data_IF_513486512796
#
_entry.id   IF_513486512796
#
_cell.length_a   1.000
_cell.length_b   1.000
_cell.length_c   1.000
_cell.angle_alpha   90.00
_cell.angle_beta   90.00
_cell.angle_gamma   90.00
#
_symmetry.space_group_name_H-M   'P 1'
#
loop_
_entity.id
_entity.type
_entity.pdbx_description
1 polymer ?
#
# COMPACT_ATOMS: atom_id res chain seq x y z
N UNK A 1 -12.34 19.15 -94.85
CA UNK A 1 -13.08 20.08 -95.99
C UNK A 1 -13.88 21.04 -95.51
N UNK A 2 -13.17 22.39 -95.48
CA UNK A 2 -14.02 23.32 -95.65
C UNK A 2 -15.00 23.97 -96.39
N UNK A 3 -16.45 24.19 -95.84
CA UNK A 3 -17.40 24.53 -96.41
C UNK A 3 -17.34 25.91 -97.34
N UNK A 4 -16.28 26.64 -97.49
CA UNK A 4 -15.81 27.06 -98.76
C UNK A 4 -15.35 26.55 -100.01
N UNK A 5 -15.08 25.83 -99.62
CA UNK A 5 -14.50 24.66 -100.88
C UNK A 5 -15.89 23.90 -101.69
N UNK A 6 -16.51 23.78 -100.61
CA UNK A 6 -18.42 22.66 -101.35
C UNK A 6 -19.26 23.93 -102.10
N UNK A 7 -18.94 25.27 -101.55
CA UNK A 7 -20.04 26.15 -102.06
C UNK A 7 -19.30 27.51 -103.56
N UNK A 8 -17.72 26.87 -103.00
CA UNK A 8 -17.54 27.68 -104.45
C UNK A 8 -16.73 26.34 -105.43
N UNK A 9 -17.16 24.98 -104.87
CA UNK A 9 -17.74 24.04 -106.42
C UNK A 9 -18.90 24.14 -107.07
N UNK A 10 -19.86 24.20 -105.87
CA UNK A 10 -21.36 24.26 -106.56
C UNK A 10 -21.29 25.62 -107.32
N UNK A 11 -20.51 27.02 -106.97
CA UNK A 11 -20.78 27.90 -108.06
C UNK A 11 -19.95 27.77 -109.26
N UNK A 12 -18.91 26.76 -109.32
CA UNK A 12 -18.41 26.54 -110.78
C UNK A 12 -19.19 25.39 -111.23
N UNK A 13 -19.80 24.40 -110.67
CA UNK A 13 -20.83 23.33 -110.85
C UNK A 13 -21.87 24.61 -111.92
N UNK A 14 -22.50 25.30 -111.20
CA UNK A 14 -23.76 26.09 -111.48
C UNK A 14 -23.22 26.90 -113.20
N UNK A 15 -22.00 27.42 -112.34
CA UNK A 15 -21.65 28.06 -113.77
C UNK A 15 -21.25 27.37 -115.33
N UNK A 16 -20.82 26.06 -114.77
CA UNK A 16 -20.27 25.22 -116.05
C UNK A 16 -21.29 24.97 -116.92
N UNK A 17 -22.82 25.15 -115.96
CA UNK A 17 -24.51 23.76 -117.03
C UNK A 17 -24.95 24.96 -117.47
N UNK A 18 -24.55 25.98 -117.94
CA UNK A 18 -25.42 26.98 -118.33
C UNK A 18 -24.77 28.13 -119.50
N UNK A 19 -25.27 27.65 -120.82
CA UNK A 19 -25.35 28.34 -122.48
C UNK A 19 -25.79 29.65 -121.99
N UNK A 20 -25.24 30.74 -122.74
CA UNK A 20 -24.90 31.56 -123.26
C UNK A 20 -26.36 33.03 -123.00
N UNK A 21 -27.67 32.08 -123.14
CA UNK A 21 -28.81 32.75 -122.58
C UNK A 21 -29.56 32.19 -121.19
N UNK A 22 -28.95 32.32 -120.06
CA UNK A 22 -29.32 32.24 -118.83
C UNK A 22 -29.72 34.00 -118.70
N UNK A 23 -30.95 33.63 -118.23
CA UNK A 23 -31.46 34.99 -117.70
C UNK A 23 -31.23 35.14 -116.58
N UNK A 24 -30.71 36.48 -115.94
CA UNK A 24 -30.75 36.78 -114.93
C UNK A 24 -31.77 36.40 -113.39
N UNK A 25 -32.78 36.37 -113.92
CA UNK A 25 -33.67 35.56 -112.99
C UNK A 25 -33.04 34.26 -112.49
N UNK A 26 -33.08 33.64 -112.99
CA UNK A 26 -32.31 31.93 -112.70
C UNK A 26 -31.64 32.33 -112.04
N UNK A 27 -30.33 32.84 -112.01
CA UNK A 27 -29.17 32.64 -111.57
C UNK A 27 -29.26 33.91 -110.00
N UNK A 28 -30.52 34.54 -109.70
CA UNK A 28 -30.79 35.02 -108.76
C UNK A 28 -32.18 34.18 -107.76
N UNK A 29 -32.33 33.29 -108.56
CA UNK A 29 -33.14 32.39 -108.00
C UNK A 29 -32.27 31.25 -107.08
N UNK A 30 -31.17 30.69 -108.18
CA UNK A 30 -30.22 29.26 -107.71
C UNK A 30 -29.44 30.20 -106.28
N UNK A 31 -28.92 31.18 -106.59
CA UNK A 31 -28.44 32.23 -105.17
C UNK A 31 -29.35 32.51 -104.22
N UNK A 32 -30.39 32.50 -104.21
CA UNK A 32 -31.31 32.71 -103.15
C UNK A 32 -31.24 31.62 -102.67
N UNK A 33 -31.76 30.56 -103.10
CA UNK A 33 -32.25 28.99 -102.90
C UNK A 33 -30.75 28.18 -102.09
N UNK A 34 -29.69 28.53 -102.75
CA UNK A 34 -28.59 27.87 -102.02
C UNK A 34 -28.54 28.70 -100.57
N UNK A 35 -28.67 30.33 -100.46
CA UNK A 35 -28.25 31.19 -99.69
C UNK A 35 -29.37 30.85 -98.12
N UNK A 36 -30.84 30.20 -98.49
CA UNK A 36 -31.82 29.78 -98.02
C UNK A 36 -31.26 28.19 -97.43
N UNK A 37 -30.55 27.63 -98.46
CA UNK A 37 -30.30 26.64 -97.83
C UNK A 37 -29.31 26.48 -96.84
N UNK A 38 -28.43 27.17 -97.02
CA UNK A 38 -27.46 27.19 -95.94
C UNK A 38 -27.52 28.16 -94.30
N UNK A 39 -28.67 28.86 -94.44
CA UNK A 39 -29.31 29.70 -93.64
C UNK A 39 -29.81 28.57 -92.87
N UNK A 40 -30.75 27.77 -93.46
CA UNK A 40 -31.36 26.78 -92.85
C UNK A 40 -30.41 25.79 -92.13
N UNK A 41 -29.58 25.09 -93.17
CA UNK A 41 -28.66 24.17 -92.18
C UNK A 41 -27.46 24.41 -90.85
N UNK A 42 -27.29 26.18 -90.85
CA UNK A 42 -26.92 26.36 -89.85
C UNK A 42 -27.09 26.40 -88.76
N UNK A 43 -28.89 26.91 -88.73
CA UNK A 43 -30.00 26.88 -87.77
C UNK A 43 -30.17 25.32 -87.30
N UNK A 44 -30.16 24.54 -88.45
CA UNK A 44 -30.08 23.07 -87.97
C UNK A 44 -28.82 22.59 -87.01
N UNK A 45 -28.05 23.00 -87.45
CA UNK A 45 -26.58 22.39 -87.02
C UNK A 45 -26.52 23.08 -85.14
N UNK A 46 -26.95 24.83 -85.37
CA UNK A 46 -26.35 24.92 -84.05
C UNK A 46 -28.29 24.32 -83.44
N UNK A 47 -28.85 24.01 -83.53
CA UNK A 47 -29.69 23.85 -82.77
C UNK A 47 -29.63 22.20 -82.40
N UNK A 48 -29.24 21.38 -82.89
CA UNK A 48 -28.47 20.08 -82.76
C UNK A 48 -27.30 20.24 -81.82
N UNK A 49 -25.96 21.31 -82.15
CA UNK A 49 -25.37 21.71 -80.91
C UNK A 49 -26.27 22.11 -79.84
N UNK A 50 -27.17 22.83 -79.51
CA UNK A 50 -27.82 23.07 -78.27
C UNK A 50 -28.55 22.23 -77.67
N UNK A 51 -28.82 21.38 -78.49
CA UNK A 51 -29.59 20.00 -78.06
C UNK A 51 -28.68 19.15 -77.34
N UNK A 52 -27.58 18.82 -78.18
CA UNK A 52 -26.58 17.84 -77.83
C UNK A 52 -26.07 18.63 -76.16
N UNK A 53 -25.66 19.72 -76.34
CA UNK A 53 -25.10 20.52 -75.26
C UNK A 53 -26.12 20.43 -74.18
N UNK A 54 -27.36 20.60 -73.94
CA UNK A 54 -28.42 20.18 -73.17
C UNK A 54 -28.37 19.05 -72.25
N UNK A 55 -28.39 18.14 -73.64
CA UNK A 55 -28.43 16.28 -72.74
C UNK A 55 -26.98 16.24 -72.09
N UNK A 56 -25.80 16.57 -72.59
CA UNK A 56 -24.70 16.41 -71.58
C UNK A 56 -24.84 17.36 -70.38
N UNK A 57 -25.24 18.15 -70.21
CA UNK A 57 -25.49 18.91 -69.18
C UNK A 57 -26.81 18.73 -68.38
N UNK A 58 -27.61 17.79 -69.04
CA UNK A 58 -28.54 16.59 -68.34
C UNK A 58 -28.10 15.63 -67.51
N UNK A 59 -26.99 14.46 -68.20
CA UNK A 59 -26.53 13.85 -68.27
C UNK A 59 -25.24 14.05 -66.82
N UNK A 60 -25.04 15.14 -67.26
CA UNK A 60 -24.20 15.27 -65.98
C UNK A 60 -24.40 15.54 -64.72
N UNK A 61 -25.88 16.66 -64.53
CA UNK A 61 -26.82 16.87 -63.46
C UNK A 61 -27.23 15.06 -62.94
N UNK A 62 -27.52 14.06 -63.47
CA UNK A 62 -28.01 12.85 -63.29
C UNK A 62 -26.68 12.37 -62.38
N UNK A 63 -25.06 12.11 -63.11
CA UNK A 63 -24.33 11.70 -62.43
C UNK A 63 -23.97 12.26 -61.04
N UNK A 64 -24.13 13.73 -61.28
CA UNK A 64 -24.05 14.57 -59.79
C UNK A 64 -24.99 14.32 -58.46
N UNK A 65 -26.43 14.02 -59.20
CA UNK A 65 -27.73 13.72 -58.57
C UNK A 65 -27.25 12.06 -57.52
N UNK A 66 -26.92 11.13 -58.56
CA UNK A 66 -26.53 9.87 -58.01
C UNK A 66 -25.54 9.87 -56.80
N UNK A 67 -24.88 10.32 -57.41
CA UNK A 67 -22.92 10.59 -56.23
C UNK A 67 -23.65 11.18 -55.13
N UNK A 68 -24.68 12.48 -55.44
CA UNK A 68 -24.88 13.01 -53.68
C UNK A 68 -25.68 11.83 -53.04
N UNK A 69 -26.65 11.03 -54.13
CA UNK A 69 -27.42 9.94 -53.34
C UNK A 69 -26.67 9.03 -52.75
N UNK A 70 -25.67 8.61 -53.27
CA UNK A 70 -24.90 7.34 -52.74
C UNK A 70 -24.47 8.19 -51.57
N UNK A 71 -23.52 9.28 -51.64
CA UNK A 71 -23.03 9.70 -50.32
C UNK A 71 -23.75 9.73 -48.87
N UNK A 72 -25.02 10.54 -49.53
CA UNK A 72 -26.30 10.08 -48.49
C UNK A 72 -26.24 9.15 -47.84
N UNK A 73 -26.44 8.31 -48.66
CA UNK A 73 -26.71 6.64 -48.50
C UNK A 73 -25.47 5.97 -47.56
N UNK A 74 -24.14 6.45 -47.89
CA UNK A 74 -22.71 6.11 -47.01
C UNK A 74 -23.15 6.78 -45.63
N UNK A 75 -23.54 7.83 -45.70
CA UNK A 75 -23.94 8.76 -44.44
C UNK A 75 -24.76 8.71 -43.62
N UNK A 76 -25.63 7.98 -44.03
CA UNK A 76 -26.92 7.42 -43.10
C UNK A 76 -26.26 5.87 -42.52
N UNK A 77 -25.41 5.19 -43.13
CA UNK A 77 -24.79 3.83 -42.79
C UNK A 77 -23.69 4.05 -41.61
N UNK A 78 -22.87 4.86 -41.80
CA UNK A 78 -21.84 5.60 -40.99
C UNK A 78 -22.82 6.03 -39.69
N UNK A 79 -23.20 6.88 -40.06
CA UNK A 79 -24.27 7.43 -38.67
C UNK A 79 -25.24 6.54 -38.13
N UNK A 80 -25.51 5.03 -38.53
CA UNK A 80 -26.21 4.22 -37.83
C UNK A 80 -25.03 3.14 -37.33
N UNK A 81 -24.08 3.07 -37.58
CA UNK A 81 -22.61 2.20 -37.23
C UNK A 81 -22.09 2.83 -35.90
N UNK A 82 -21.77 3.95 -36.02
CA UNK A 82 -21.87 5.18 -34.87
C UNK A 82 -22.44 5.06 -33.61
N UNK A 83 -23.94 5.25 -34.29
CA UNK A 83 -24.84 5.46 -32.88
C UNK A 83 -24.84 3.77 -32.30
N UNK A 84 -24.62 2.44 -32.81
CA UNK A 84 -24.27 1.00 -32.54
C UNK A 84 -23.46 1.16 -31.60
N UNK A 85 -22.36 1.47 -32.06
CA UNK A 85 -20.78 1.31 -31.25
C UNK A 85 -21.28 2.64 -29.87
N UNK A 86 -21.38 3.85 -30.27
CA UNK A 86 -21.43 4.58 -28.97
C UNK A 86 -22.61 3.39 -27.73
N UNK A 87 -23.66 3.26 -28.24
CA UNK A 87 -24.83 2.43 -27.39
C UNK A 87 -23.78 1.20 -26.92
N UNK A 88 -23.12 0.56 -27.53
CA UNK A 88 -22.72 -0.93 -27.01
C UNK A 88 -21.19 -0.35 -26.09
N UNK A 89 -20.65 0.68 -25.99
CA UNK A 89 -19.71 1.72 -25.31
C UNK A 89 -20.55 1.91 -24.17
N UNK A 90 -21.52 2.91 -24.05
CA UNK A 90 -22.58 3.03 -23.15
C UNK A 90 -23.05 1.62 -22.03
N UNK A 91 -23.20 0.55 -22.45
CA UNK A 91 -23.78 -0.36 -22.01
C UNK A 91 -22.36 -0.81 -21.06
N UNK A 92 -21.07 -0.73 -22.08
CA UNK A 92 -19.98 -1.70 -21.13
C UNK A 92 -20.05 -0.60 -20.16
N UNK A 93 -19.40 0.55 -20.22
CA UNK A 93 -19.44 1.49 -19.35
C UNK A 93 -20.12 1.46 -18.04
N UNK A 94 -21.56 1.00 -18.32
CA UNK A 94 -22.37 0.82 -16.97
C UNK A 94 -21.77 -0.09 -16.70
N UNK A 95 -22.12 -1.36 -17.13
CA UNK A 95 -21.94 -2.38 -16.77
C UNK A 95 -20.49 -2.51 -15.65
N UNK A 96 -19.39 -2.21 -16.13
CA UNK A 96 -18.28 -1.58 -15.58
C UNK A 96 -18.04 -1.33 -14.00
N UNK A 97 -18.66 -0.02 -14.49
CA UNK A 97 -19.52 1.12 -13.83
C UNK A 97 -20.04 0.35 -12.19
N UNK A 98 -21.29 -0.76 -12.90
CA UNK A 98 -21.84 -1.58 -11.67
C UNK A 98 -20.95 -2.44 -10.81
N UNK A 99 -19.95 -3.24 -12.02
CA UNK A 99 -19.19 -3.89 -11.19
C UNK A 99 -17.53 -3.39 -10.37
N UNK A 100 -17.59 -1.67 -10.63
CA UNK A 100 -16.66 -0.93 -10.19
C UNK A 100 -17.18 -1.03 -8.54
N UNK A 101 -18.94 -0.49 -8.51
CA UNK A 101 -19.34 -0.19 -7.32
C UNK A 101 -19.69 -1.04 -6.31
N UNK A 102 -19.73 -2.24 -6.66
CA UNK A 102 -19.71 -3.67 -5.86
C UNK A 102 -18.77 -3.93 -5.36
N UNK A 103 -17.65 -3.69 -6.27
CA UNK A 103 -16.08 -3.88 -5.25
C UNK A 103 -15.78 -3.14 -3.98
N UNK A 104 -16.19 -1.61 -4.56
CA UNK A 104 -16.03 -0.95 -3.57
C UNK A 104 -16.69 -1.14 -2.44
N UNK A 105 -18.27 -1.44 -2.21
CA UNK A 105 -19.37 -1.69 -1.12
C UNK A 105 -18.17 -2.81 -0.68
N UNK A 106 -18.07 -4.02 -1.15
CA UNK A 106 -17.50 -4.99 -0.25
C UNK A 106 -16.46 -4.49 0.48
N UNK A 107 -15.31 -3.99 -0.14
CA UNK A 107 -13.90 -3.34 0.24
C UNK A 107 -14.73 -2.43 1.58
N UNK A 108 -15.59 -1.35 1.29
CA UNK A 108 -15.92 -0.21 2.52
C UNK A 108 -16.47 -1.72 3.36
N UNK A 109 -17.48 -2.66 3.46
CA UNK A 109 -18.08 -3.48 4.52
C UNK A 109 -16.59 -4.07 4.93
N UNK A 110 -15.42 -4.52 4.24
CA UNK A 110 -14.37 -4.95 5.08
C UNK A 110 -13.75 -3.52 5.39
N UNK A 111 -13.54 -3.32 5.44
CA UNK A 111 -12.72 -2.19 6.64
C UNK A 111 -13.65 -1.63 7.29
N UNK A 112 -14.62 -1.27 7.72
CA UNK A 112 -16.00 -1.29 9.02
C UNK A 112 -15.93 -2.35 9.64
N UNK A 113 -15.56 -3.94 9.09
CA UNK A 113 -15.47 -4.74 10.15
C UNK A 113 -14.11 -4.93 10.58
N UNK A 114 -13.27 -4.72 9.93
CA UNK A 114 -11.73 -4.39 10.39
C UNK A 114 -11.01 -3.34 11.32
N UNK A 115 -12.43 -2.48 11.46
CA UNK A 115 -12.49 -1.02 12.47
C UNK A 115 -13.04 -1.58 13.84
N UNK A 116 -14.46 -2.23 13.58
CA UNK A 116 -15.14 -3.17 14.25
C UNK A 116 -13.97 -3.93 15.36
N UNK A 117 -13.59 -4.41 15.13
CA UNK A 117 -12.52 -6.04 15.63
C UNK A 117 -11.44 -4.96 16.45
N UNK A 118 -10.75 -3.90 15.43
CA UNK A 118 -9.91 -2.95 16.54
C UNK A 118 -10.31 -2.36 17.23
N UNK A 119 -11.52 -1.43 17.26
CA UNK A 119 -12.16 -1.18 18.62
C UNK A 119 -12.41 -2.49 19.81
N UNK A 120 -12.80 -3.76 19.48
CA UNK A 120 -12.97 -4.75 19.80
C UNK A 120 -11.54 -4.80 20.90
N UNK A 121 -10.48 -5.21 20.42
CA UNK A 121 -9.20 -5.30 20.31
C UNK A 121 -8.82 -4.45 21.90
N UNK A 122 -9.09 -3.04 21.09
CA UNK A 122 -8.14 -1.84 22.19
C UNK A 122 -9.31 -2.01 23.95
N UNK A 123 -10.44 -2.28 23.44
CA UNK A 123 -11.14 -2.56 24.71
C UNK A 123 -10.74 -3.55 25.41
N UNK A 124 -10.39 -4.58 24.93
CA UNK A 124 -9.86 -6.18 25.58
C UNK A 124 -8.43 -5.21 26.30
N UNK A 125 -7.55 -4.72 25.39
CA UNK A 125 -6.28 -3.89 25.63
C UNK A 125 -6.72 -3.07 27.01
N UNK A 126 -7.44 -2.33 27.06
CA UNK A 126 -7.66 -1.29 28.21
C UNK A 126 -8.08 -2.34 29.43
N UNK A 127 -9.23 -3.29 29.41
CA UNK A 127 -9.21 -3.99 30.46
C UNK A 127 -8.70 -5.19 30.62
N UNK A 128 -7.79 -5.44 30.13
CA UNK A 128 -6.47 -6.06 30.66
C UNK A 128 -5.23 -5.18 31.36
N UNK A 129 -5.15 -4.04 30.96
CA UNK A 129 -4.38 -3.06 31.53
C UNK A 129 -5.10 -2.59 33.32
N UNK A 130 -5.77 -2.52 33.08
CA UNK A 130 -6.47 -2.59 34.04
C UNK A 130 -6.19 -3.11 35.42
N UNK A 131 -6.66 -4.22 34.67
CA UNK A 131 -6.73 -6.04 35.62
C UNK A 131 -5.26 -6.05 35.99
N UNK A 132 -4.44 -5.77 35.32
CA UNK A 132 -2.89 -5.84 35.29
C UNK A 132 -2.68 -4.52 36.41
N UNK A 133 -2.96 -3.30 36.29
CA UNK A 133 -3.00 -2.58 37.14
C UNK A 133 -3.14 -2.96 38.20
N UNK A 134 -4.61 -2.91 38.85
CA UNK A 134 -4.81 -3.68 40.13
C UNK A 134 -4.16 -5.04 40.59
N UNK A 135 -3.75 -5.49 39.83
CA UNK A 135 -2.79 -6.91 39.99
C UNK A 135 -1.41 -6.07 40.42
N UNK A 136 -0.95 -5.79 40.14
CA UNK A 136 0.14 -4.32 40.64
C UNK A 136 0.51 -4.00 41.20
N UNK A 137 -1.05 -2.97 41.81
CA UNK A 137 -1.87 -2.40 43.29
C UNK A 137 -1.52 -3.49 44.30
N UNK A 138 -2.43 -4.40 44.21
CA UNK A 138 -2.69 -5.72 45.47
C UNK A 138 -1.11 -6.32 45.33
N UNK A 139 -0.42 -6.53 44.58
CA UNK A 139 1.16 -7.08 44.74
C UNK A 139 1.72 -5.65 45.75
N UNK A 140 1.86 -4.52 45.39
CA UNK A 140 2.24 -3.31 45.92
C UNK A 140 2.35 -3.01 47.56
N UNK A 141 0.73 -3.57 47.31
CA UNK A 141 -0.11 -3.26 49.10
C UNK A 141 0.71 -4.36 49.27
N UNK A 142 0.39 -5.62 49.14
CA UNK A 142 1.34 -7.27 49.90
C UNK A 142 3.12 -6.77 50.39
N UNK A 143 3.56 -6.15 49.50
CA UNK A 143 4.53 -5.66 49.61
C UNK A 143 5.15 -4.75 50.80
N UNK A 144 4.10 -3.73 51.00
CA UNK A 144 4.38 -2.75 51.88
C UNK A 144 3.72 -3.99 53.03
N UNK A 145 3.02 -4.83 53.25
CA UNK A 145 2.97 -5.22 54.26
C UNK A 145 4.16 -6.48 54.84
N UNK A 146 4.79 -6.74 53.68
CA UNK A 146 5.77 -8.21 53.93
C UNK A 146 7.16 -6.77 54.29
N UNK A 147 6.88 -5.80 54.30
CA UNK A 147 8.39 -4.86 54.19
C UNK A 147 8.52 -4.69 55.55
N UNK A 148 6.76 -4.49 55.96
CA UNK A 148 6.47 -4.17 57.65
C UNK A 148 6.68 -4.76 58.10
N UNK A 149 6.67 -6.44 58.04
CA UNK A 149 6.79 -7.77 58.51
C UNK A 149 7.95 -7.99 58.47
N UNK A 150 8.77 -7.70 57.82
CA UNK A 150 10.32 -7.86 57.27
C UNK A 150 10.95 -7.08 58.44
N UNK A 151 10.80 -5.57 58.89
CA UNK A 151 11.56 -4.58 59.58
C UNK A 151 10.89 -5.09 60.41
N UNK A 152 9.89 -5.97 61.40
CA UNK A 152 9.75 -6.57 62.42
C UNK A 152 10.16 -7.33 62.57
N UNK A 153 10.66 -8.60 61.72
CA UNK A 153 11.24 -9.72 62.07
C UNK A 153 13.19 -9.48 61.92
N UNK A 154 13.00 -8.27 61.36
CA UNK A 154 14.78 -7.85 61.45
C UNK A 154 15.14 -6.89 62.64
N UNK A 155 14.37 -6.84 63.13
CA UNK A 155 14.19 -5.85 64.44
C UNK A 155 14.57 -7.20 65.76
N UNK A 156 14.14 -8.47 65.02
CA UNK A 156 14.27 -9.72 66.25
C UNK A 156 15.03 -10.79 65.90
N UNK A 157 15.73 -11.09 64.43
CA UNK A 157 17.01 -12.25 64.56
C UNK A 157 17.36 -12.01 63.09
N UNK A 158 18.87 -12.66 62.88
CA UNK A 158 19.41 -12.99 61.76
C UNK A 158 18.57 -13.89 60.73
N UNK A 159 17.54 -14.55 60.78
CA UNK A 159 16.58 -15.34 60.10
C UNK A 159 15.70 -14.44 59.16
N UNK A 160 15.00 -13.18 59.91
CA UNK A 160 14.22 -12.39 58.88
C UNK A 160 15.53 -10.96 57.79
N UNK A 161 16.61 -11.32 58.44
CA UNK A 161 17.43 -10.41 56.99
C UNK A 161 17.39 -11.47 55.57
N UNK A 162 16.98 -12.77 55.71
CA UNK A 162 17.66 -13.50 55.13
C UNK A 162 15.73 -14.25 54.07
N UNK A 163 14.71 -13.99 55.37
CA UNK A 163 13.60 -14.28 54.45
C UNK A 163 13.31 -12.38 53.89
N UNK A 164 13.56 -11.52 54.50
CA UNK A 164 13.97 -10.48 53.46
C UNK A 164 14.42 -10.29 52.01
N UNK A 165 15.76 -11.17 52.32
CA UNK A 165 16.08 -10.92 50.63
C UNK A 165 16.00 -12.53 50.08
N UNK A 166 14.82 -13.41 50.61
CA UNK A 166 14.08 -14.15 49.30
C UNK A 166 13.05 -13.61 49.10
N UNK A 167 12.26 -12.60 49.49
CA UNK A 167 11.29 -12.05 49.26
C UNK A 167 11.41 -10.83 48.63
N UNK A 168 12.92 -10.10 48.34
CA UNK A 168 13.27 -9.05 47.83
C UNK A 168 13.48 -10.00 46.22
N UNK A 169 14.02 -11.44 46.35
CA UNK A 169 14.39 -12.02 45.40
C UNK A 169 13.35 -12.53 44.71
N UNK A 170 12.08 -12.85 45.23
CA UNK A 170 10.87 -12.67 43.91
C UNK A 170 10.17 -12.05 43.97
N UNK A 171 10.16 -10.42 44.51
CA UNK A 171 9.69 -9.47 44.13
C UNK A 171 10.51 -8.89 42.88
N UNK A 172 12.29 -9.02 42.68
CA UNK A 172 12.98 -8.82 41.83
C UNK A 172 12.61 -9.22 40.80
N UNK A 173 12.15 -11.03 40.73
CA UNK A 173 11.69 -11.79 39.67
C UNK A 173 10.55 -11.05 39.30
N UNK A 174 9.34 -10.82 39.96
CA UNK A 174 8.19 -10.06 39.67
C UNK A 174 8.15 -8.62 39.07
N UNK A 175 9.49 -8.09 39.64
CA UNK A 175 9.68 -6.95 38.89
C UNK A 175 10.20 -7.06 36.98
N UNK A 176 11.46 -8.57 37.18
CA UNK A 176 11.83 -8.41 36.37
C UNK A 176 10.73 -9.20 35.00
N UNK A 177 10.17 -9.41 35.32
CA UNK A 177 8.62 -10.11 34.28
C UNK A 177 7.62 -8.98 33.63
N UNK A 178 7.41 -7.91 34.79
CA UNK A 178 6.43 -6.91 34.32
C UNK A 178 7.55 -5.66 33.31
N UNK A 179 8.64 -5.71 34.02
CA UNK A 179 9.82 -4.80 33.13
C UNK A 179 9.90 -5.16 32.05
N UNK A 180 9.80 -6.49 31.85
CA UNK A 180 9.91 -7.61 30.29
C UNK A 180 8.55 -7.26 29.82
N UNK A 181 7.60 -7.23 30.08
CA UNK A 181 6.18 -7.15 29.32
C UNK A 181 6.20 -5.52 28.87
N UNK A 182 6.47 -4.82 29.68
CA UNK A 182 6.74 -3.41 29.76
C UNK A 182 7.27 -3.22 28.19
N UNK A 183 8.40 -4.11 28.38
CA UNK A 183 9.34 -3.75 27.08
C UNK A 183 8.90 -4.26 25.98
N UNK A 184 8.19 -5.56 25.75
CA UNK A 184 7.46 -5.96 24.73
C UNK A 184 6.27 -5.17 24.66
N UNK A 185 5.49 -4.51 25.25
CA UNK A 185 4.36 -3.33 24.81
C UNK A 185 4.94 -2.45 24.25
N UNK A 186 5.84 -2.06 24.69
CA UNK A 186 6.75 -0.68 24.36
C UNK A 186 7.45 -0.66 22.76
N UNK A 187 7.53 -1.82 22.80
CA UNK A 187 8.68 -2.50 21.36
C UNK A 187 6.95 -2.69 20.22
N UNK A 188 6.44 -3.29 20.84
CA UNK A 188 5.26 -3.17 19.91
C UNK A 188 4.26 -2.03 19.66
N UNK A 189 4.33 -1.13 20.49
CA UNK A 189 3.82 0.48 19.91
C UNK A 189 4.89 1.37 19.15
N UNK A 190 6.22 0.84 19.26
CA UNK A 190 7.44 1.36 18.18
C UNK A 190 8.08 2.62 18.85
N UNK A 191 7.75 2.18 20.21
CA UNK A 191 8.63 3.71 21.16
C UNK A 191 9.77 3.54 21.26
N UNK A 192 10.40 1.73 21.44
CA UNK A 192 11.58 1.79 21.93
C UNK A 192 12.12 0.73 20.60
N UNK A 193 13.56 1.40 20.31
CA UNK A 193 14.69 1.04 19.47
C UNK A 193 14.75 -0.64 19.81
N UNK A 194 14.57 -1.57 19.06
CA UNK A 194 14.44 -2.58 19.10
C UNK A 194 15.90 -3.75 18.49
N UNK A 195 16.30 -2.35 17.73
CA UNK A 195 18.21 -3.31 17.46
C UNK A 195 18.84 -2.87 18.12
N UNK A 196 19.20 -2.01 18.78
CA UNK A 196 20.55 -1.51 19.56
C UNK A 196 19.57 -1.46 21.66
N UNK A 197 21.46 -1.49 22.02
CA UNK A 197 20.69 -0.96 23.11
C UNK A 197 20.35 0.21 23.54
N UNK A 198 19.66 0.17 25.02
CA UNK A 198 19.01 1.80 25.32
C UNK A 198 18.98 1.75 26.72
N UNK A 199 18.78 3.07 27.07
CA UNK A 199 18.76 3.14 29.12
C UNK A 199 17.62 3.96 29.38
N UNK A 200 17.02 3.07 30.32
CA UNK A 200 15.79 4.13 30.96
C UNK A 200 16.68 4.51 32.84
N UNK A 201 16.48 5.83 32.94
CA UNK A 201 16.55 6.42 34.21
C UNK A 201 15.58 7.22 34.67
N UNK A 202 15.82 6.53 36.12
CA UNK A 202 14.27 7.20 36.94
C UNK A 202 15.14 7.08 38.51
N UNK A 203 14.87 8.21 38.64
CA UNK A 203 15.48 8.64 40.58
C UNK A 203 16.43 7.85 41.26
N UNK A 204 17.45 8.01 40.05
CA UNK A 204 18.63 7.43 40.39
C UNK A 204 18.95 5.74 40.00
N UNK A 205 18.04 5.27 39.51
CA UNK A 205 17.96 3.98 39.36
C UNK A 205 17.77 3.94 37.63
N UNK A 206 19.14 3.82 36.77
CA UNK A 206 19.48 3.34 35.60
C UNK A 206 19.54 1.89 35.39
N UNK A 207 18.78 1.67 34.92
CA UNK A 207 18.38 0.15 33.45
C UNK A 207 18.96 0.22 32.20
N UNK A 208 19.29 -0.76 32.11
CA UNK A 208 20.65 -1.38 30.49
C UNK A 208 19.81 -1.87 30.24
N UNK A 209 19.27 -2.23 28.70
CA UNK A 209 19.16 -2.77 28.40
C UNK A 209 19.39 -3.56 26.80
N UNK A 210 19.53 -4.57 26.36
CA UNK A 210 19.66 -4.85 25.30
C UNK A 210 18.32 -5.53 24.58
N UNK A 211 18.52 -5.57 22.96
CA UNK A 211 17.80 -6.16 22.30
C UNK A 211 16.64 -7.21 22.68
N UNK A 212 15.44 -6.99 23.46
CA UNK A 212 14.69 -7.81 23.85
C UNK A 212 15.04 -8.42 25.35
N UNK A 213 16.30 -7.61 26.28
CA UNK A 213 16.15 -8.21 27.12
C UNK A 213 17.20 -7.11 28.43
N UNK A 214 16.85 -7.20 29.67
CA UNK A 214 17.41 -6.50 30.44
C UNK A 214 18.82 -6.91 31.14
N UNK A 215 19.75 -5.92 30.81
CA UNK A 215 21.39 -6.29 30.87
C UNK A 215 21.43 -6.19 32.31
N UNK A 216 21.19 -4.67 32.64
CA UNK A 216 21.92 -4.47 34.03
C UNK A 216 21.18 -3.40 34.87
N UNK A 217 21.00 -3.33 36.16
CA UNK A 217 20.59 -2.56 36.64
C UNK A 217 21.48 -1.89 37.77
N UNK A 218 21.86 -0.23 37.45
CA UNK A 218 22.15 0.46 38.49
C UNK A 218 21.41 1.40 39.58
N UNK A 219 21.51 1.44 40.84
CA UNK A 219 21.06 2.35 41.93
C UNK A 219 22.44 2.93 42.86
N UNK A 220 22.68 4.22 41.97
CA UNK A 220 23.53 5.07 42.39
C UNK A 220 23.33 5.92 43.82
N UNK A 221 21.91 5.82 44.53
CA UNK A 221 22.16 6.07 45.47
C UNK A 221 22.50 4.92 46.59
N UNK A 222 22.43 3.81 46.14
CA UNK A 222 22.66 2.50 47.08
C UNK A 222 24.10 2.04 46.26
N UNK A 223 25.40 2.41 45.57
CA UNK A 223 26.11 1.77 45.17
C UNK A 223 25.98 0.24 44.66
N UNK A 224 24.51 -0.03 44.50
CA UNK A 224 24.08 -1.41 43.97
C UNK A 224 24.32 -1.37 42.56
N UNK A 225 24.37 -2.95 42.07
CA UNK A 225 24.59 -3.08 40.77
C UNK A 225 23.89 -4.48 40.67
N UNK A 226 22.72 -4.90 39.48
CA UNK A 226 22.60 -5.91 39.40
C UNK A 226 22.77 -6.13 37.90
N UNK A 227 23.14 -7.50 37.44
CA UNK A 227 23.51 -7.79 36.16
C UNK A 227 22.99 -9.07 36.07
N UNK A 228 22.67 -8.83 34.87
CA UNK A 228 21.97 -9.94 34.10
C UNK A 228 22.26 -10.97 33.03
N UNK A 229 22.91 -12.92 32.99
CA UNK A 229 23.19 -12.89 32.33
C UNK A 229 22.21 -14.27 31.95
N UNK A 230 21.64 -14.10 30.34
CA UNK A 230 20.73 -15.36 29.85
C UNK A 230 21.20 -16.28 29.23
N UNK A 231 21.25 -17.33 29.56
CA UNK A 231 21.46 -18.15 28.93
C UNK A 231 20.52 -19.22 27.37
N UNK A 232 21.53 -19.85 27.21
CA UNK A 232 20.27 -20.67 25.79
C UNK A 232 18.66 -21.32 26.25
N UNK A 233 19.43 -22.08 27.24
CA UNK A 233 18.11 -23.05 28.15
C UNK A 233 17.16 -21.77 28.47
N UNK A 234 17.27 -20.80 28.14
CA UNK A 234 16.22 -20.20 29.03
C UNK A 234 16.05 -19.60 30.36
N UNK A 235 17.32 -20.01 30.96
CA UNK A 235 17.71 -19.63 32.49
C UNK A 235 18.47 -18.20 32.38
N UNK A 236 18.65 -17.38 33.75
CA UNK A 236 18.76 -16.15 34.09
C UNK A 236 20.05 -16.15 35.18
N UNK A 237 21.04 -15.81 35.21
CA UNK A 237 21.65 -15.55 36.09
C UNK A 237 22.01 -14.72 36.91
N UNK A 238 21.10 -13.89 37.84
CA UNK A 238 21.31 -12.57 38.30
C UNK A 238 22.38 -12.05 39.40
N UNK A 239 23.37 -11.28 39.13
CA UNK A 239 24.33 -11.36 40.14
C UNK A 239 24.14 -9.87 40.62
N UNK A 240 23.88 -9.72 42.23
CA UNK A 240 23.77 -8.04 42.99
C UNK A 240 25.31 -8.07 43.15
N UNK A 241 25.63 -6.90 42.87
CA UNK A 241 26.98 -6.35 43.33
C UNK A 241 27.07 -4.86 44.12
N UNK A 242 27.28 -5.18 45.73
CA UNK A 242 27.34 -3.52 46.12
C UNK A 242 28.76 -3.22 46.89
N UNK A 243 29.26 -2.08 46.22
CA UNK A 243 30.27 -1.67 45.86
C UNK A 243 31.67 -1.88 44.56
N UNK A 244 30.66 -2.66 43.94
CA UNK A 244 31.69 -3.46 43.09
C UNK A 244 31.56 -4.77 43.77
N UNK A 245 31.45 -5.62 44.95
CA UNK A 245 31.95 -6.57 45.20
C UNK A 245 30.13 -7.73 45.08
N UNK A 246 30.59 -8.75 44.93
CA UNK A 246 29.65 -9.76 45.19
C UNK A 246 28.94 -10.26 46.00
N UNK A 247 27.34 -9.69 45.88
CA UNK A 247 27.01 -10.55 46.95
C UNK A 247 26.11 -11.52 47.19
N UNK A 248 25.22 -11.28 45.85
CA UNK A 248 24.12 -12.47 45.41
C UNK A 248 24.39 -12.85 44.38
N UNK A 249 23.97 -14.17 44.11
CA UNK A 249 23.92 -14.50 42.72
C UNK A 249 22.76 -15.29 42.54
N UNK A 250 21.58 -15.38 41.98
CA UNK A 250 20.62 -16.37 41.69
C UNK A 250 20.64 -16.30 40.27
N UNK A 251 20.39 -17.97 40.20
CA UNK A 251 20.43 -18.65 39.05
C UNK A 251 18.65 -18.66 39.18
N UNK A 252 17.98 -18.34 38.34
CA UNK A 252 16.52 -19.08 37.85
C UNK A 252 16.22 -19.04 36.69
N UNK A 253 14.68 -19.26 36.28
CA UNK A 253 14.23 -19.80 34.85
C UNK A 253 13.89 -18.57 34.31
N UNK A 254 13.39 -18.35 33.26
CA UNK A 254 12.79 -17.44 32.60
C UNK A 254 11.80 -16.94 33.13
N UNK A 255 11.03 -17.53 33.98
CA UNK A 255 9.75 -17.20 34.30
C UNK A 255 10.19 -16.58 36.19
N UNK A 256 11.19 -16.61 36.11
CA UNK A 256 12.13 -15.72 37.68
C UNK A 256 12.04 -16.58 38.70
N UNK A 257 11.58 -18.21 38.34
CA UNK A 257 11.78 -19.08 38.94
C UNK A 257 12.92 -19.52 39.93
N UNK A 258 13.61 -19.11 41.10
CA UNK A 258 14.82 -19.71 41.82
C UNK A 258 15.22 -20.68 41.81
N UNK A 259 16.58 -21.20 41.02
CA UNK A 259 16.88 -22.88 41.21
C UNK A 259 17.94 -22.73 42.17
N UNK A 260 18.80 -22.17 42.03
CA UNK A 260 20.01 -21.88 42.87
C UNK A 260 20.32 -20.48 43.39
N UNK A 261 21.07 -20.18 44.58
CA UNK A 261 21.63 -19.25 44.96
C UNK A 261 22.93 -19.12 46.05
N UNK A 262 23.64 -18.28 45.52
CA UNK A 262 24.81 -18.01 46.08
C UNK A 262 24.84 -16.78 46.93
N UNK A 263 25.48 -16.97 48.16
CA UNK A 263 25.84 -15.70 49.34
C UNK A 263 27.08 -15.76 49.28
N UNK A 264 27.58 -14.21 48.86
CA UNK A 264 29.07 -13.93 49.14
C UNK A 264 29.43 -13.10 50.11
N UNK A 265 30.58 -13.55 50.99
CA UNK A 265 30.79 -12.55 51.87
C UNK A 265 31.45 -10.76 51.90
N UNK A 266 31.60 -10.60 52.98
CA UNK A 266 32.52 -9.33 52.65
C UNK A 266 33.82 -8.94 51.65
N UNK A 267 34.27 -9.94 51.63
CA UNK A 267 35.21 -9.95 50.18
C UNK A 267 35.01 -10.54 49.00
N UNK A 268 33.82 -10.63 48.86
CA UNK A 268 32.80 -11.53 47.57
C UNK A 268 33.05 -13.29 47.59
N UNK A 269 33.57 -13.69 48.24
CA UNK A 269 34.27 -14.95 48.84
C UNK A 269 32.57 -15.85 48.81
N UNK A 270 32.39 -16.87 48.08
CA UNK A 270 31.45 -17.78 48.48
C UNK A 270 30.93 -18.21 49.79
N UNK A 271 30.08 -17.71 50.39
CA UNK A 271 29.91 -18.35 51.74
C UNK A 271 29.11 -19.48 51.88
N UNK A 272 27.76 -19.52 51.42
CA UNK A 272 26.41 -20.07 51.57
C UNK A 272 25.51 -20.44 50.16
N UNK A 273 25.54 -21.63 49.83
CA UNK A 273 25.11 -22.11 48.54
C UNK A 273 23.58 -22.37 48.85
N UNK A 274 22.59 -22.07 48.26
CA UNK A 274 21.21 -22.15 48.21
C UNK A 274 20.53 -22.79 46.99
N UNK A 275 19.87 -24.15 47.38
CA UNK A 275 18.92 -24.93 46.61
C UNK A 275 17.11 -24.42 47.01
N UNK A 276 16.94 -24.10 45.88
CA UNK A 276 15.24 -23.54 45.90
C UNK A 276 14.50 -25.17 45.25
N UNK A 277 13.06 -25.27 45.75
CA UNK A 277 12.12 -25.95 45.16
C UNK A 277 11.24 -25.40 44.49
N UNK A 278 10.29 -26.22 43.36
CA UNK A 278 9.22 -25.72 42.55
C UNK A 278 8.68 -24.38 43.02
N UNK A 279 8.67 -24.14 44.70
CA UNK A 279 7.81 -23.39 45.00
C UNK A 279 8.31 -21.97 45.27
N UNK A 280 10.13 -22.11 44.93
CA UNK A 280 10.78 -21.27 45.11
C UNK A 280 11.01 -20.74 46.79
N UNK A 281 10.98 -22.11 47.42
CA UNK A 281 11.48 -21.78 48.83
C UNK A 281 12.63 -22.97 48.70
N UNK A 282 13.17 -22.07 50.13
CA UNK A 282 14.61 -22.85 50.29
C UNK A 282 14.52 -24.25 50.56
N UNK A 283 14.83 -25.42 49.57
CA UNK A 283 14.70 -26.68 49.85
C UNK A 283 16.06 -27.18 50.71
N UNK A 284 17.01 -26.62 50.41
CA UNK A 284 19.08 -27.11 50.59
C UNK A 284 19.74 -26.08 50.87
N UNK A 285 20.59 -26.06 51.92
CA UNK A 285 21.28 -25.00 52.32
C UNK A 285 22.77 -25.19 52.85
N UNK A 286 24.13 -24.66 52.33
CA UNK A 286 25.41 -25.39 52.27
C UNK A 286 26.22 -24.46 52.50
N UNK A 287 26.79 -24.69 53.69
CA UNK A 287 28.02 -23.70 53.71
C UNK A 287 29.27 -24.34 52.86
N UNK A 288 29.51 -23.23 52.19
CA UNK A 288 30.73 -23.39 51.12
C UNK A 288 31.96 -23.49 51.73
N UNK A 289 32.67 -24.55 51.39
CA UNK A 289 33.70 -24.77 52.56
C UNK A 289 34.71 -23.78 51.92
N UNK A 290 35.02 -22.34 52.74
CA UNK A 290 36.16 -21.76 52.57
C UNK A 290 37.40 -22.98 52.48
N UNK A 291 38.17 -22.98 52.14
CA UNK A 291 39.42 -23.64 52.08
C UNK A 291 40.51 -22.47 52.58
N UNK A 292 40.32 -22.90 54.08
CA UNK A 292 41.12 -21.57 55.16
C UNK A 292 42.62 -22.06 54.32
N UNK A 293 43.29 -21.45 53.75
CA UNK A 293 45.06 -21.75 53.66
C UNK A 293 45.57 -21.17 55.01
N UNK A 294 45.90 -22.40 55.47
CA UNK A 294 46.94 -23.03 56.69
C UNK A 294 48.13 -21.70 56.15
N UNK A 295 47.91 -20.31 56.34
CA UNK A 295 49.31 -20.09 56.56
C UNK A 295 50.02 -20.52 57.48
N UNK A 296 52.02 -20.46 57.30
CA UNK A 296 52.54 -21.28 57.61
C UNK A 296 54.00 -20.39 57.53
#
# INVERSE_FOLDING_TARGET
>A
MTWVTVVALCFLLVAANWGPTATVHNLVAAVVGVGLAVVAGLLTQRAQKAATDQAQALADLQGLLSRTQGNLSALGTALETLRADLTRAAEQHTTNLGHLSDEVGKRFETVLGHQQEHDALLKQIATRTETTAQAVGNFSAELAKVREGVELIAQDTAEGVLAAHAAAAQSNGAVQVLTQALLRLRQAAGDIPTNREWTLEDSGVRQVFEPGRLKKVVDTANATETVFEYQEDGTVTSQVLIAGVPRYRIHSTALGAPLEGLLCGEDGTPEVRFEYDQMGQVAKRERVATKSGKAK
#
